data_IF_835096537418
#
_entry.id   IF_835096537418
#
_cell.length_a   1.000
_cell.length_b   1.000
_cell.length_c   1.000
_cell.angle_alpha   90.00
_cell.angle_beta   90.00
_cell.angle_gamma   90.00
#
_symmetry.space_group_name_H-M   'P 1'
#
loop_
_entity.id
_entity.type
_entity.pdbx_description
1 polymer ?
#
# COMPACT_ATOMS: atom_id res chain seq x y z
N UNK A 1 -22.04 -12.23 5.13
CA UNK A 1 -21.27 -12.52 4.20
C UNK A 1 -21.74 -11.41 3.02
N UNK A 2 -21.41 -10.26 2.46
CA UNK A 2 -22.08 -9.45 1.03
C UNK A 2 -21.99 -10.09 -0.16
N UNK A 3 -22.44 -9.93 -1.07
CA UNK A 3 -22.47 -10.17 -2.24
C UNK A 3 -20.82 -9.73 -2.70
N UNK A 4 -20.28 -10.01 -3.44
CA UNK A 4 -18.49 -9.68 -4.05
C UNK A 4 -18.51 -10.37 -5.12
N UNK A 5 -17.65 -9.34 -5.91
CA UNK A 5 -16.85 -9.63 -7.16
C UNK A 5 -15.53 -10.20 -6.65
N UNK A 6 -14.58 -11.20 -7.03
CA UNK A 6 -13.32 -11.55 -6.95
C UNK A 6 -12.79 -11.19 -8.46
N UNK A 7 -11.81 -10.40 -8.76
CA UNK A 7 -10.98 -11.10 -9.89
C UNK A 7 -9.27 -10.06 -9.81
N UNK A 8 -8.09 -11.02 -9.94
CA UNK A 8 -7.31 -11.24 -10.11
C UNK A 8 -6.33 -10.84 -11.11
N UNK A 9 -6.64 -10.30 -12.28
CA UNK A 9 -6.31 -10.89 -13.64
C UNK A 9 -4.44 -10.50 -14.05
N UNK A 10 -4.26 -9.89 -12.80
CA UNK A 10 -2.68 -9.59 -12.73
C UNK A 10 -1.88 -11.35 -13.38
N UNK A 11 -1.02 -12.06 -14.19
CA UNK A 11 -0.03 -12.57 -14.45
C UNK A 11 1.08 -12.69 -13.34
N UNK A 12 1.50 -13.12 -12.38
CA UNK A 12 2.50 -13.16 -11.75
C UNK A 12 3.27 -13.90 -11.31
N UNK A 13 4.52 -13.95 -12.24
CA UNK A 13 5.71 -14.51 -11.73
C UNK A 13 6.32 -14.48 -10.53
N UNK A 14 6.38 -15.10 -9.64
CA UNK A 14 6.58 -15.48 -8.63
C UNK A 14 8.13 -16.65 -8.58
N UNK A 15 9.33 -15.77 -7.99
CA UNK A 15 10.60 -16.79 -7.37
C UNK A 15 11.67 -16.26 -8.24
N UNK A 16 12.88 -17.09 -7.27
CA UNK A 16 14.08 -16.68 -8.18
C UNK A 16 14.34 -16.66 -9.54
N UNK A 17 15.10 -15.75 -10.53
CA UNK A 17 15.48 -15.79 -11.88
C UNK A 17 13.94 -15.26 -12.45
N UNK A 18 13.06 -15.23 -11.89
CA UNK A 18 11.87 -15.05 -13.02
C UNK A 18 11.97 -13.48 -13.59
N UNK A 19 13.03 -12.58 -13.31
CA UNK A 19 12.82 -11.75 -14.45
C UNK A 19 12.94 -12.16 -16.07
N UNK A 20 13.74 -13.47 -16.21
CA UNK A 20 13.72 -14.31 -17.88
C UNK A 20 12.80 -14.29 -18.15
N UNK A 21 11.45 -14.36 -17.75
CA UNK A 21 10.15 -14.43 -18.38
C UNK A 21 9.25 -13.34 -18.61
N UNK A 22 9.80 -12.07 -18.25
CA UNK A 22 9.53 -10.48 -18.31
C UNK A 22 9.59 -10.49 -19.86
N UNK A 23 10.57 -11.02 -20.62
CA UNK A 23 10.36 -10.18 -22.32
C UNK A 23 9.00 -11.19 -23.39
N UNK A 24 8.89 -12.33 -22.70
CA UNK A 24 7.96 -13.10 -23.19
C UNK A 24 6.40 -12.70 -22.94
N UNK A 25 6.24 -12.39 -21.67
CA UNK A 25 5.03 -11.36 -20.82
C UNK A 25 4.83 -10.39 -21.75
N UNK A 26 5.61 -9.38 -21.67
CA UNK A 26 5.42 -8.26 -22.14
C UNK A 26 5.23 -7.82 -23.63
N UNK A 27 6.17 -8.77 -24.55
CA UNK A 27 5.97 -8.66 -26.37
C UNK A 27 4.47 -8.81 -26.77
N UNK A 28 3.73 -9.31 -26.04
CA UNK A 28 2.29 -8.94 -26.67
C UNK A 28 1.51 -8.00 -26.33
N UNK A 29 1.92 -7.21 -25.43
CA UNK A 29 1.57 -5.73 -24.40
C UNK A 29 1.91 -4.38 -25.87
N UNK A 30 2.95 -4.95 -26.31
CA UNK A 30 3.63 -3.91 -27.34
C UNK A 30 5.59 -3.71 -26.44
N UNK A 31 6.02 -2.97 -27.69
CA UNK A 31 7.69 -3.21 -27.82
C UNK A 31 7.98 -1.64 -27.53
N UNK A 32 7.71 -0.59 -27.39
CA UNK A 32 8.12 1.00 -27.19
C UNK A 32 7.41 0.56 -25.63
N UNK A 33 8.38 0.56 -24.57
CA UNK A 33 8.29 0.85 -23.72
C UNK A 33 8.82 2.29 -22.70
N UNK A 34 7.97 2.72 -21.81
CA UNK A 34 8.33 3.51 -20.67
C UNK A 34 8.82 2.84 -19.35
N UNK A 35 10.19 2.84 -18.96
CA UNK A 35 10.62 2.72 -18.04
C UNK A 35 10.65 3.18 -16.73
N UNK A 36 9.71 3.22 -15.67
CA UNK A 36 10.05 4.57 -14.69
C UNK A 36 10.61 3.57 -13.04
N UNK A 37 11.33 4.28 -12.59
CA UNK A 37 12.24 4.05 -11.33
C UNK A 37 12.13 4.79 -10.91
N UNK A 38 12.20 5.04 -8.80
CA UNK A 38 12.53 5.76 -8.27
C UNK A 38 13.85 6.45 -8.05
N UNK A 39 14.04 7.01 -7.18
CA UNK A 39 15.15 7.63 -6.93
C UNK A 39 16.95 6.79 -7.03
N UNK A 40 16.97 5.97 -7.68
CA UNK A 40 18.18 5.16 -7.64
C UNK A 40 18.80 4.15 -7.23
N UNK A 41 17.87 3.62 -6.39
CA UNK A 41 17.96 2.05 -5.49
C UNK A 41 18.39 1.08 -6.94
N UNK A 42 17.62 1.24 -7.77
CA UNK A 42 17.58 0.12 -8.48
C UNK A 42 18.37 -0.07 -9.70
N UNK A 43 19.25 0.98 -9.64
CA UNK A 43 20.91 1.09 -10.30
C UNK A 43 21.31 1.17 -9.26
N UNK A 44 21.54 1.33 -8.29
CA UNK A 44 22.81 1.17 -7.19
C UNK A 44 22.70 -0.27 -7.00
N UNK A 45 21.90 -1.21 -6.98
CA UNK A 45 21.81 -2.77 -7.14
C UNK A 45 21.69 -3.22 -7.71
N UNK A 46 22.08 -2.91 -9.32
CA UNK A 46 22.11 -3.59 -10.33
C UNK A 46 20.85 -3.96 -11.32
N UNK A 47 19.41 -3.85 -10.61
CA UNK A 47 18.23 -4.38 -11.07
C UNK A 47 18.03 -4.12 -12.69
N UNK A 48 17.92 -2.26 -12.73
CA UNK A 48 17.43 -1.70 -13.56
C UNK A 48 18.59 -2.17 -14.73
N UNK A 49 19.86 -2.81 -14.66
CA UNK A 49 20.91 -3.17 -15.78
C UNK A 49 20.10 -4.43 -16.20
N UNK A 50 19.80 -5.48 -15.25
CA UNK A 50 19.23 -6.84 -15.38
C UNK A 50 18.34 -6.81 -16.58
N UNK A 51 16.72 -5.66 -16.09
CA UNK A 51 15.84 -5.43 -16.94
C UNK A 51 15.75 -4.53 -18.50
N UNK A 52 17.02 -4.00 -18.19
CA UNK A 52 17.25 -3.13 -20.13
C UNK A 52 18.14 -4.51 -20.89
N UNK A 53 18.95 -5.36 -19.77
CA UNK A 53 19.55 -6.40 -20.61
C UNK A 53 18.69 -7.54 -21.07
N UNK A 54 17.43 -7.63 -20.30
CA UNK A 54 16.37 -8.47 -20.75
C UNK A 54 15.69 -8.19 -21.91
N UNK A 55 15.49 -6.57 -21.92
CA UNK A 55 14.48 -6.29 -23.05
C UNK A 55 14.97 -5.57 -23.81
N UNK A 56 16.37 -6.27 -24.29
CA UNK A 56 17.45 -5.84 -25.32
C UNK A 56 16.52 -5.39 -26.83
N UNK A 57 15.62 -6.35 -27.52
CA UNK A 57 14.69 -5.87 -28.07
C UNK A 57 13.76 -4.58 -28.09
N UNK A 58 13.67 -4.56 -27.19
CA UNK A 58 12.63 -3.47 -27.05
C UNK A 58 12.98 -2.12 -27.03
N UNK A 59 12.16 -0.96 -27.47
CA UNK A 59 12.77 0.54 -27.93
C UNK A 59 12.07 0.94 -26.43
N UNK A 60 13.63 1.08 -25.36
CA UNK A 60 13.13 1.21 -23.72
C UNK A 60 13.30 3.13 -24.06
N UNK A 61 11.96 3.70 -22.96
CA UNK A 61 12.05 5.22 -22.87
C UNK A 61 12.66 5.19 -21.40
N UNK A 62 13.21 6.40 -20.68
CA UNK A 62 13.10 6.14 -19.38
C UNK A 62 13.05 7.51 -18.64
N UNK A 63 11.92 7.21 -17.19
CA UNK A 63 11.33 8.05 -16.39
C UNK A 63 11.98 7.53 -14.99
N UNK A 64 12.94 8.27 -14.67
CA UNK A 64 13.87 7.73 -12.95
C UNK A 64 13.08 9.17 -12.24
N UNK A 65 13.46 9.06 -10.80
CA UNK A 65 13.19 9.94 -10.05
C UNK A 65 11.79 10.06 -8.96
N UNK A 66 11.33 8.98 -9.21
CA UNK A 66 9.94 8.71 -8.62
C UNK A 66 10.03 8.81 -7.04
N UNK A 67 9.70 9.86 -6.48
CA UNK A 67 9.40 10.53 -5.20
C UNK A 67 8.57 8.97 -4.61
N UNK A 68 8.80 8.74 -2.91
CA UNK A 68 8.53 7.95 -1.74
C UNK A 68 6.88 8.45 -1.73
N UNK A 69 6.61 9.35 -2.23
CA UNK A 69 4.81 9.67 -2.19
C UNK A 69 4.72 10.22 -3.66
N UNK A 70 4.64 9.76 -4.42
CA UNK A 70 4.47 10.02 -5.63
C UNK A 70 4.01 10.85 -6.41
N UNK A 71 4.94 12.49 -6.95
CA UNK A 71 3.89 13.45 -7.14
C UNK A 71 3.16 13.34 -8.46
N UNK A 72 1.92 14.27 -8.55
CA UNK A 72 1.57 14.76 -9.62
C UNK A 72 2.03 15.25 -11.13
N UNK A 73 3.59 16.08 -10.52
CA UNK A 73 4.29 16.87 -11.45
C UNK A 73 5.27 15.40 -12.46
N UNK A 74 5.49 14.77 -11.56
CA UNK A 74 6.36 13.31 -12.10
C UNK A 74 5.32 12.32 -13.03
N UNK A 75 3.98 12.15 -12.78
CA UNK A 75 3.13 12.08 -13.42
C UNK A 75 3.03 12.89 -14.96
N UNK A 76 2.52 14.05 -14.68
CA UNK A 76 2.23 14.98 -16.04
C UNK A 76 3.45 14.61 -17.45
N UNK A 77 4.99 14.72 -16.10
CA UNK A 77 6.01 14.26 -17.21
C UNK A 77 5.98 13.09 -17.85
N UNK A 78 5.86 12.20 -17.33
CA UNK A 78 5.32 10.78 -18.03
C UNK A 78 4.18 10.64 -18.95
N UNK A 79 3.22 11.50 -18.64
CA UNK A 79 2.53 11.57 -19.59
C UNK A 79 2.67 12.05 -21.23
N UNK A 80 3.35 13.56 -20.73
CA UNK A 80 3.38 14.29 -22.18
C UNK A 80 5.11 13.01 -22.79
N UNK A 81 6.08 12.64 -22.21
CA UNK A 81 6.97 11.62 -22.69
C UNK A 81 5.77 10.59 -23.70
N UNK A 82 4.67 9.15 -22.51
CA UNK A 82 4.34 8.57 -23.71
C UNK A 82 4.08 8.98 -24.67
N UNK A 83 2.85 10.20 -24.73
CA UNK A 83 2.62 11.11 -26.01
C UNK A 83 3.05 10.82 -27.35
N UNK A 84 4.49 11.88 -27.02
CA UNK A 84 5.67 12.37 -28.04
C UNK A 84 6.38 11.20 -27.96
N UNK A 85 6.53 9.49 -27.34
CA UNK A 85 7.16 8.45 -27.53
C UNK A 85 6.20 7.64 -28.51
N UNK A 86 5.29 7.91 -28.12
CA UNK A 86 4.10 6.63 -28.86
C UNK A 86 3.96 5.19 -27.83
N UNK A 87 4.72 5.66 -26.40
CA UNK A 87 4.90 4.44 -25.74
C UNK A 87 3.28 3.50 -25.60
N UNK A 88 3.54 1.85 -25.99
CA UNK A 88 2.49 1.06 -25.48
C UNK A 88 2.11 0.28 -24.81
N UNK A 89 3.36 0.25 -23.51
CA UNK A 89 3.39 -0.36 -22.18
C UNK A 89 4.21 0.27 -21.36
N UNK A 90 4.09 0.55 -20.01
CA UNK A 90 4.68 1.10 -19.35
C UNK A 90 5.51 -0.23 -17.88
N UNK A 91 6.39 0.09 -18.38
CA UNK A 91 6.86 -0.73 -16.95
C UNK A 91 7.35 -0.08 -15.68
N UNK A 92 6.71 -0.70 -14.53
CA UNK A 92 7.21 0.26 -13.03
C UNK A 92 8.43 -0.99 -12.52
N UNK A 93 9.61 -0.35 -12.43
CA UNK A 93 10.65 -1.13 -11.74
C UNK A 93 11.20 -0.21 -10.40
N UNK A 94 10.77 -1.09 -9.32
CA UNK A 94 11.07 -0.17 -8.11
C UNK A 94 9.32 -0.83 -6.62
N UNK A 95 9.49 -0.07 -5.88
CA UNK A 95 7.94 -0.18 -4.79
C UNK A 95 7.10 0.30 -5.42
N UNK A 96 5.76 0.23 -4.34
CA UNK A 96 4.53 0.93 -4.80
C UNK A 96 4.16 2.42 -5.54
N UNK A 97 5.04 3.27 -4.85
CA UNK A 97 5.42 4.65 -5.11
C UNK A 97 5.86 4.69 -6.74
N UNK A 98 6.52 3.62 -7.11
CA UNK A 98 6.78 3.52 -8.69
C UNK A 98 5.77 2.79 -9.42
N UNK A 99 5.31 1.98 -9.23
CA UNK A 99 4.36 1.71 -9.41
C UNK A 99 2.37 2.30 -9.65
N UNK A 100 2.49 3.30 -8.46
CA UNK A 100 0.99 4.26 -8.63
C UNK A 100 1.65 5.15 -9.43
N UNK A 101 2.74 5.65 -9.53
CA UNK A 101 2.96 6.44 -10.68
C UNK A 101 3.07 6.01 -12.02
N UNK A 102 3.73 4.85 -12.18
CA UNK A 102 3.07 4.63 -13.51
C UNK A 102 1.46 3.99 -13.70
N UNK A 103 0.76 3.71 -13.19
CA UNK A 103 -0.70 3.68 -12.69
C UNK A 103 -0.95 4.90 -13.47
N UNK A 104 -0.71 5.74 -12.33
CA UNK A 104 -1.19 7.62 -12.89
C UNK A 104 -1.19 7.70 -14.26
N UNK A 105 0.15 7.75 -14.35
CA UNK A 105 0.76 7.71 -16.10
C UNK A 105 -0.07 6.84 -16.93
N UNK A 106 0.02 5.89 -16.75
CA UNK A 106 -1.17 4.80 -17.67
C UNK A 106 -2.15 5.41 -18.37
N UNK A 107 -3.09 5.71 -17.21
CA UNK A 107 -4.63 6.37 -16.99
C UNK A 107 -4.54 8.00 -17.78
N UNK A 108 -3.01 8.95 -17.41
CA UNK A 108 -3.17 10.11 -18.06
C UNK A 108 -2.75 9.78 -19.51
N UNK A 109 -2.20 9.11 -20.24
CA UNK A 109 -2.08 9.05 -21.39
C UNK A 109 -3.53 9.30 -22.29
N UNK A 110 -4.44 9.26 -22.12
CA UNK A 110 -5.67 8.89 -22.86
C UNK A 110 -6.73 10.04 -22.01
N UNK A 111 -6.33 10.76 -20.81
CA UNK A 111 -7.03 11.48 -19.91
C UNK A 111 -6.74 13.13 -20.68
N UNK A 112 -7.68 13.80 -21.28
CA UNK A 112 -8.09 15.32 -21.29
C UNK A 112 -7.86 15.98 -20.58
N UNK A 113 -6.53 16.46 -20.03
CA UNK A 113 -6.72 17.76 -19.10
C UNK A 113 -5.59 17.22 -18.22
N UNK A 114 -5.53 18.19 -16.95
CA UNK A 114 -4.43 17.93 -15.91
C UNK A 114 -4.79 16.55 -15.18
N UNK A 115 -3.47 16.03 -14.90
CA UNK A 115 -3.87 14.31 -14.27
C UNK A 115 -3.80 14.72 -13.51
N UNK A 116 -3.98 15.52 -12.16
CA UNK A 116 -4.88 15.91 -11.07
C UNK A 116 -6.08 15.54 -10.77
N UNK A 117 -7.08 15.99 -11.98
CA UNK A 117 -8.50 15.93 -12.46
C UNK A 117 -8.86 14.90 -12.34
N UNK A 118 -7.70 13.63 -12.95
CA UNK A 118 -8.20 12.44 -13.20
C UNK A 118 -8.07 11.79 -12.20
N UNK A 119 -7.06 11.99 -11.07
CA UNK A 119 -6.58 11.50 -9.98
C UNK A 119 -8.46 11.50 -9.04
N UNK A 120 -8.53 13.19 -8.89
CA UNK A 120 -9.76 13.22 -7.94
C UNK A 120 -11.52 12.89 -8.08
N UNK A 121 -11.04 12.87 -9.38
CA UNK A 121 -12.52 12.13 -10.29
C UNK A 121 -12.71 10.93 -10.75
N UNK A 122 -11.37 9.91 -10.40
CA UNK A 122 -11.12 8.44 -10.36
C UNK A 122 -12.82 7.35 -9.80
N UNK A 123 -13.61 7.86 -8.78
CA UNK A 123 -14.56 7.13 -8.41
C UNK A 123 -15.72 7.63 -9.31
N UNK A 124 -15.51 8.77 -10.23
CA UNK A 124 -16.65 9.19 -10.95
C UNK A 124 -16.51 8.61 -12.02
N UNK A 125 -15.59 8.24 -12.72
CA UNK A 125 -15.27 7.25 -14.13
C UNK A 125 -14.46 7.72 -14.89
N UNK A 126 -13.46 8.90 -14.51
CA UNK A 126 -12.77 9.45 -14.95
C UNK A 126 -11.46 8.57 -16.11
N UNK A 127 -11.33 7.89 -15.33
CA UNK A 127 -10.31 6.57 -16.33
C UNK A 127 -11.62 5.69 -16.97
N UNK A 128 -11.19 5.65 -18.45
CA UNK A 128 -11.62 5.50 -19.86
C UNK A 128 -10.62 4.10 -20.51
N UNK A 129 -9.94 4.67 -20.13
CA UNK A 129 -8.85 3.62 -20.64
C UNK A 129 -7.55 4.31 -20.31
N UNK A 130 -6.32 2.90 -20.05
CA UNK A 130 -5.28 3.27 -19.53
C UNK A 130 -3.97 2.50 -20.40
N UNK A 131 -2.97 2.47 -20.93
CA UNK A 131 -1.94 1.64 -20.99
C UNK A 131 -1.69 0.19 -20.01
N UNK A 132 -1.52 -0.47 -21.08
CA UNK A 132 -0.88 -2.10 -20.01
C UNK A 132 0.17 -1.58 -18.66
N UNK A 133 0.24 -1.56 -17.88
CA UNK A 133 1.06 -1.93 -16.91
C UNK A 133 1.99 -2.80 -16.33
N UNK A 134 3.19 -3.16 -16.36
CA UNK A 134 3.93 -4.09 -15.42
C UNK A 134 4.82 -3.59 -14.66
N UNK A 135 5.17 -4.49 -14.05
CA UNK A 135 6.17 -4.80 -12.81
C UNK A 135 7.14 -5.38 -12.69
N UNK A 136 7.99 -4.83 -11.77
CA UNK A 136 9.82 -5.71 -11.43
C UNK A 136 9.27 -5.11 -10.24
N UNK A 137 8.87 -5.73 -9.14
CA UNK A 137 8.85 -5.26 -7.74
C UNK A 137 9.85 -5.64 -6.84
N UNK A 138 10.34 -4.56 -6.11
CA UNK A 138 11.83 -4.49 -5.57
C UNK A 138 11.60 -3.70 -4.15
N UNK A 139 10.05 -3.77 -2.98
CA UNK A 139 9.36 -3.70 -1.91
C UNK A 139 8.40 -4.42 -1.73
N UNK A 140 8.27 -5.53 -0.74
CA UNK A 140 7.21 -5.76 -0.06
C UNK A 140 6.07 -4.40 0.63
N UNK A 141 5.59 -4.09 -0.12
CA UNK A 141 4.56 -3.19 1.18
C UNK A 141 3.40 -2.92 0.70
N UNK A 142 3.01 -2.29 -0.13
CA UNK A 142 1.74 -1.60 -0.69
C UNK A 142 0.67 -3.01 -1.30
N UNK A 143 1.48 -4.05 -2.02
CA UNK A 143 0.89 -5.03 -2.82
C UNK A 143 0.15 -4.16 -4.22
N UNK A 144 0.88 -2.96 -4.94
CA UNK A 144 0.08 -2.35 -5.74
C UNK A 144 0.47 -2.84 -7.02
N UNK A 145 1.23 -4.38 -7.38
CA UNK A 145 1.60 -5.16 -8.16
C UNK A 145 0.41 -5.70 -8.72
N UNK A 146 -0.51 -5.85 -7.93
CA UNK A 146 -1.64 -6.77 -7.83
C UNK A 146 -3.40 -6.18 -7.51
N UNK A 147 -2.80 -4.76 -7.24
CA UNK A 147 -4.63 -4.27 -7.53
C UNK A 147 -4.63 -2.94 -7.98
N UNK A 148 -5.64 -1.97 -8.26
CA UNK A 148 -5.99 -1.30 -9.13
C UNK A 148 -5.91 0.33 -8.77
N UNK A 149 -5.64 0.11 -7.47
CA UNK A 149 -5.09 1.46 -6.58
C UNK A 149 -4.06 2.09 -6.73
N UNK A 150 -3.81 3.29 -7.12
CA UNK A 150 -2.58 4.17 -7.01
C UNK A 150 -2.51 5.65 -6.28
N UNK A 151 -2.04 6.08 -5.30
CA UNK A 151 -1.69 7.19 -4.28
C UNK A 151 -0.61 8.37 -5.06
N UNK A 152 -1.39 9.12 -5.24
CA UNK A 152 -0.93 10.49 -5.75
C UNK A 152 -1.15 11.68 -5.00
N UNK A 153 0.04 12.48 -4.90
CA UNK A 153 0.07 13.42 -3.89
C UNK A 153 0.47 14.58 -4.84
N UNK A 154 -0.32 15.90 -4.55
CA UNK A 154 0.04 17.34 -4.70
C UNK A 154 0.51 18.26 -3.57
N UNK A 155 2.17 18.11 -4.26
CA UNK A 155 2.91 19.23 -2.99
C UNK A 155 2.37 20.55 -2.60
N UNK A 156 1.85 20.91 -4.28
CA UNK A 156 1.56 22.67 -4.16
C UNK A 156 -0.29 22.70 -3.30
N UNK A 157 -1.17 22.09 -3.08
CA UNK A 157 -2.08 21.64 -2.27
C UNK A 157 -1.82 21.08 -1.34
N UNK A 158 -0.97 20.51 -0.61
CA UNK A 158 -0.95 19.52 0.21
C UNK A 158 -1.84 18.59 0.46
N UNK A 159 -2.16 17.83 -0.97
CA UNK A 159 -3.50 16.51 -1.03
C UNK A 159 -2.49 15.52 -1.11
N UNK A 160 -3.00 13.93 -0.58
CA UNK A 160 -3.01 13.11 -1.32
C UNK A 160 -4.03 12.49 -1.44
N UNK A 161 -4.09 12.01 -2.97
CA UNK A 161 -5.40 10.97 -3.29
C UNK A 161 -5.43 9.45 -3.86
N UNK A 162 -5.74 8.46 -3.21
CA UNK A 162 -6.20 7.48 -4.41
C UNK A 162 -6.91 7.17 -5.36
N UNK A 163 -6.43 7.19 -6.72
CA UNK A 163 -7.29 7.00 -7.75
C UNK A 163 -7.41 5.18 -7.95
N UNK A 164 -8.45 5.14 -8.10
CA UNK A 164 -8.92 3.65 -8.17
C UNK A 164 -9.95 3.19 -9.75
N UNK A 165 -9.57 1.85 -10.18
CA UNK A 165 -9.69 1.65 -11.38
C UNK A 165 -9.24 0.22 -11.63
N UNK A 166 -10.47 -0.69 -12.34
CA UNK A 166 -9.88 -1.96 -12.73
C UNK A 166 -8.94 -2.03 -14.14
N UNK A 167 -9.03 -0.67 -14.63
CA UNK A 167 -8.04 -0.56 -15.63
C UNK A 167 -6.63 -0.50 -15.00
N UNK A 168 -6.57 -0.23 -14.01
CA UNK A 168 -5.01 0.40 -14.00
C UNK A 168 -3.93 -1.31 -13.29
N UNK A 169 -5.14 -2.07 -13.02
CA UNK A 169 -4.26 -3.80 -12.35
C UNK A 169 -3.32 -3.81 -13.36
N UNK A 170 -2.16 -4.17 -12.82
CA UNK A 170 -0.81 -4.53 -13.78
C UNK A 170 -1.15 -5.78 -14.31
N UNK A 171 -0.55 -6.60 -15.45
CA UNK A 171 -1.31 -7.13 -16.29
C UNK A 171 -0.01 -8.46 -16.06
N UNK A 172 0.92 -7.77 -16.16
CA UNK A 172 2.17 -9.11 -15.69
C UNK A 172 3.52 -8.13 -14.35
N UNK A 173 3.43 -8.87 -13.27
CA UNK A 173 3.83 -8.81 -11.95
C UNK A 173 5.64 -9.83 -11.93
N UNK A 174 6.42 -9.47 -12.34
CA UNK A 174 7.94 -9.98 -11.92
C UNK A 174 7.76 -9.61 -10.06
N UNK A 175 7.94 -11.12 -9.34
CA UNK A 175 7.80 -10.93 -8.16
C UNK A 175 9.30 -12.13 -7.66
N UNK A 176 10.57 -11.62 -7.95
CA UNK A 176 12.06 -12.11 -7.40
C UNK A 176 12.66 -11.67 -6.05
N UNK A 177 11.88 -12.59 -4.67
CA UNK A 177 12.35 -12.31 -3.65
C UNK A 177 13.51 -11.30 -3.41
N UNK A 178 14.79 -11.86 -4.08
CA UNK A 178 16.15 -11.75 -4.00
C UNK A 178 16.05 -10.22 -4.13
N UNK A 179 15.31 -9.08 -5.08
CA UNK A 179 15.53 -7.99 -5.75
C UNK A 179 15.18 -7.16 -4.03
N UNK A 180 14.40 -7.75 -3.28
CA UNK A 180 14.20 -7.03 -1.98
C UNK A 180 15.47 -7.22 -1.14
N UNK A 181 16.49 -7.93 -1.38
CA UNK A 181 17.76 -8.39 -0.27
C UNK A 181 17.98 -6.88 -0.01
N UNK A 182 18.30 -5.63 -0.89
CA UNK A 182 18.88 -4.59 -0.82
C UNK A 182 17.99 -3.69 0.25
N UNK A 183 17.05 -4.18 0.54
CA UNK A 183 15.86 -3.33 0.95
C UNK A 183 16.19 -2.50 2.94
N UNK A 184 16.75 -1.41 3.26
CA UNK A 184 17.21 -0.97 4.08
C UNK A 184 16.13 -1.56 5.30
N UNK A 185 16.33 -2.11 6.57
CA UNK A 185 15.72 -2.42 7.52
C UNK A 185 14.85 -1.58 7.49
N UNK A 186 14.82 0.04 8.03
CA UNK A 186 13.83 0.83 8.28
C UNK A 186 12.25 0.82 7.00
N UNK A 187 13.15 0.49 6.02
CA UNK A 187 12.14 0.55 4.72
C UNK A 187 11.19 -1.35 4.85
N UNK A 188 11.90 -1.81 5.12
CA UNK A 188 11.48 -3.51 5.34
C UNK A 188 10.36 -2.98 6.75
N UNK A 189 10.42 -2.62 7.74
CA UNK A 189 10.24 -2.57 9.20
C UNK A 189 8.68 -1.85 8.46
N UNK A 190 8.80 -0.54 8.37
CA UNK A 190 7.71 0.30 7.17
C UNK A 190 6.62 -0.34 6.44
N UNK A 191 7.09 -1.12 5.55
CA UNK A 191 6.55 -2.08 4.52
C UNK A 191 5.81 -2.92 5.75
N UNK A 192 6.19 -3.39 6.63
CA UNK A 192 5.59 -4.83 7.06
C UNK A 192 4.35 -3.59 8.05
N UNK A 193 4.40 -2.99 8.83
CA UNK A 193 3.47 -1.98 8.72
C UNK A 193 2.24 -1.95 8.20
N UNK A 194 2.50 -1.68 7.21
CA UNK A 194 1.61 -1.19 5.68
C UNK A 194 1.17 -2.51 5.34
N UNK A 195 1.66 -3.52 4.95
CA UNK A 195 0.91 -4.95 5.00
C UNK A 195 -0.11 -5.16 6.34
N UNK A 196 0.37 -5.14 7.36
CA UNK A 196 -0.61 -5.32 8.50
C UNK A 196 -1.49 -4.25 8.94
N UNK A 197 -1.41 -2.63 7.93
CA UNK A 197 -2.82 -1.77 8.22
C UNK A 197 -3.54 -2.14 7.33
N UNK A 198 -3.23 -2.74 5.96
CA UNK A 198 -4.05 -3.29 4.90
C UNK A 198 -5.01 -4.40 5.47
N UNK A 199 -4.71 -5.41 6.46
CA UNK A 199 -5.09 -6.51 6.55
C UNK A 199 -5.61 -6.04 7.76
N UNK A 200 -5.51 -5.48 8.61
CA UNK A 200 -6.72 -5.59 9.78
C UNK A 200 -7.71 -3.87 9.07
N UNK A 201 -7.44 -2.86 8.50
CA UNK A 201 -8.62 -2.28 8.27
C UNK A 201 -9.67 -3.13 7.60
N UNK A 202 -9.60 -4.24 6.69
CA UNK A 202 -10.23 -4.47 5.98
C UNK A 202 -10.85 -5.83 7.10
N UNK A 203 -9.78 -6.56 7.86
CA UNK A 203 -10.19 -7.11 9.41
C UNK A 203 -11.05 -6.80 10.01
N UNK A 204 -11.35 -5.74 10.81
CA UNK A 204 -12.17 -4.60 11.36
C UNK A 204 -13.20 -4.12 10.66
N UNK A 205 -13.53 -4.89 9.41
CA UNK A 205 -14.47 -4.51 9.40
C UNK A 205 -15.93 -4.95 9.63
N UNK A 206 -17.73 -4.90 9.14
CA UNK A 206 -18.97 -5.12 9.41
C UNK A 206 -19.19 -6.22 9.78
N UNK A 207 -18.82 -7.09 9.15
CA UNK A 207 -18.97 -8.29 8.89
C UNK A 207 -18.03 -9.43 9.63
N UNK A 208 -18.75 -10.54 9.95
CA UNK A 208 -17.86 -12.37 10.18
C UNK A 208 -17.98 -12.54 9.14
N UNK A 209 -16.81 -12.73 8.60
CA UNK A 209 -16.82 -13.78 7.34
C UNK A 209 -15.77 -14.67 7.91
N UNK A 210 -16.47 -15.55 8.32
CA UNK A 210 -15.31 -16.98 8.78
C UNK A 210 -13.87 -17.29 7.72
N UNK A 211 -14.61 -17.12 6.88
CA UNK A 211 -12.90 -17.49 5.83
C UNK A 211 -11.99 -16.82 5.83
N UNK A 212 -12.67 -15.73 5.13
CA UNK A 212 -11.62 -14.61 4.95
C UNK A 212 -10.99 -13.62 6.32
N UNK A 213 -11.57 -13.98 7.33
CA UNK A 213 -10.84 -13.61 8.91
C UNK A 213 -10.19 -14.95 8.70
N UNK A 214 -9.90 -15.64 8.75
CA UNK A 214 -9.13 -16.97 9.00
C UNK A 214 -8.15 -16.52 7.96
N UNK A 215 -8.12 -16.23 6.65
CA UNK A 215 -6.95 -15.83 5.61
C UNK A 215 -6.27 -14.75 6.19
N UNK A 216 -7.15 -13.36 6.46
CA UNK A 216 -5.95 -12.19 7.21
C UNK A 216 -5.43 -12.26 8.45
N UNK A 217 -6.06 -13.12 9.51
CA UNK A 217 -5.02 -13.95 10.55
C UNK A 217 -4.36 -14.53 10.41
N UNK A 218 -3.93 -15.74 8.82
CA UNK A 218 -3.04 -16.03 8.43
C UNK A 218 -1.69 -15.66 8.00
N UNK A 219 -2.20 -14.43 7.44
CA UNK A 219 -1.52 -13.41 6.63
C UNK A 219 -0.43 -12.36 7.64
N UNK A 220 -1.61 -11.72 8.58
CA UNK A 220 -0.89 -11.17 10.34
C UNK A 220 0.19 -11.94 10.68
N UNK A 221 -0.12 -13.52 10.81
CA UNK A 221 1.20 -14.30 11.36
C UNK A 221 2.42 -14.22 10.58
N UNK A 222 1.91 -14.71 9.43
CA UNK A 222 2.85 -14.34 8.13
C UNK A 222 4.12 -13.31 8.36
N UNK A 223 3.56 -11.71 8.52
CA UNK A 223 3.86 -11.12 8.84
C UNK A 223 4.55 -10.78 9.80
N UNK A 224 4.11 -11.19 10.98
CA UNK A 224 4.67 -10.81 12.42
C UNK A 224 5.83 -12.07 12.17
N UNK A 225 5.41 -12.91 11.69
CA UNK A 225 6.71 -13.99 11.75
C UNK A 225 7.98 -13.39 11.47
N UNK A 226 7.97 -13.39 9.58
CA UNK A 226 8.98 -13.03 8.73
C UNK A 226 9.59 -11.66 9.11
N UNK A 227 8.63 -10.94 9.00
CA UNK A 227 9.78 -9.46 9.15
C UNK A 227 10.85 -9.06 10.41
N UNK A 228 10.73 -9.75 11.33
CA UNK A 228 11.80 -9.65 12.17
C UNK A 228 13.06 -10.19 11.58
N UNK A 229 12.72 -11.08 11.03
CA UNK A 229 13.98 -12.02 10.22
C UNK A 229 14.32 -10.91 9.44
N UNK A 230 13.71 -10.90 8.05
CA UNK A 230 13.85 -10.15 7.28
C UNK A 230 14.92 -8.72 7.61
N UNK A 231 14.61 -7.73 8.93
CA UNK A 231 15.14 -7.10 9.41
C UNK A 231 16.33 -7.57 9.97
N UNK A 232 17.01 -8.77 10.10
CA UNK A 232 18.09 -9.12 10.88
C UNK A 232 18.68 -9.91 9.99
N UNK A 233 18.02 -10.62 9.12
CA UNK A 233 19.04 -11.55 7.62
C UNK A 233 17.89 -10.63 6.57
N UNK A 234 18.61 -10.17 6.10
CA UNK A 234 18.20 -9.05 5.13
C UNK A 234 17.92 -9.58 3.61
N UNK A 235 18.73 -10.87 3.28
CA UNK A 235 19.19 -11.88 2.67
C UNK A 235 18.35 -13.28 2.94
N UNK A 236 17.63 -13.15 3.89
CA UNK A 236 16.80 -14.81 3.86
C UNK A 236 15.42 -15.23 2.87
N UNK A 237 15.62 -15.70 1.80
CA UNK A 237 14.97 -16.06 0.84
C UNK A 237 13.30 -15.84 1.52
N UNK A 238 13.23 -16.65 2.31
CA UNK A 238 12.29 -17.33 2.97
C UNK A 238 11.09 -16.07 3.32
N UNK A 239 11.87 -15.49 4.47
CA UNK A 239 11.47 -14.31 4.86
C UNK A 239 10.96 -13.21 3.80
N UNK A 240 11.72 -12.90 2.82
CA UNK A 240 11.46 -11.74 1.85
C UNK A 240 10.26 -12.73 0.65
N UNK A 241 10.40 -13.99 0.58
CA UNK A 241 9.32 -14.26 -0.49
C UNK A 241 8.03 -14.47 0.58
N UNK A 242 8.08 -14.47 1.82
CA UNK A 242 6.88 -14.25 2.61
C UNK A 242 6.33 -13.04 2.83
N UNK A 243 7.32 -12.32 3.05
CA UNK A 243 6.46 -10.84 2.76
C UNK A 243 5.94 -10.11 1.33
N UNK A 244 6.62 -10.75 0.38
CA UNK A 244 6.29 -10.21 -0.92
C UNK A 244 5.01 -10.80 -1.28
N UNK A 245 4.93 -12.57 -0.75
CA UNK A 245 3.42 -13.06 -1.10
C UNK A 245 2.32 -11.93 -0.27
N UNK A 246 2.56 -12.10 0.74
CA UNK A 246 2.06 -11.49 1.68
C UNK A 246 1.35 -10.14 1.34
N UNK A 247 2.22 -9.17 1.27
CA UNK A 247 1.63 -7.81 0.28
C UNK A 247 0.76 -7.67 -0.18
N UNK A 248 1.14 -8.82 -0.98
CA UNK A 248 0.23 -8.43 -2.68
C UNK A 248 -1.32 -9.19 -2.16
N UNK A 249 -1.67 -9.96 -1.24
CA UNK A 249 -2.60 -10.38 -0.90
C UNK A 249 -3.29 -9.63 0.22
N UNK A 250 -2.55 -8.85 1.38
CA UNK A 250 -3.22 -7.77 1.70
C UNK A 250 -4.42 -6.79 1.23
N UNK A 251 -3.92 -6.79 -0.01
CA UNK A 251 -4.56 -5.58 -0.78
C UNK A 251 -5.63 -5.64 -2.38
N UNK A 252 -5.21 -7.10 -2.45
CA UNK A 252 -5.29 -7.15 -3.82
C UNK A 252 -7.54 -7.62 -4.27
N UNK A 253 -7.73 -7.32 -2.93
CA UNK A 253 -9.77 -7.67 -3.02
C UNK A 253 -9.68 -8.98 -1.70
N UNK A 254 -8.98 -10.45 -1.77
CA UNK A 254 -8.69 -11.22 -1.27
C UNK A 254 -9.82 -11.05 0.71
N UNK A 255 -8.72 -10.47 1.10
CA UNK A 255 -9.23 -10.18 2.12
C UNK A 255 -10.57 -9.43 2.50
N UNK A 256 -10.77 -8.75 1.72
CA UNK A 256 -11.93 -7.84 1.31
C UNK A 256 -13.18 -8.22 1.04
N UNK A 257 -13.43 -9.42 0.40
CA UNK A 257 -14.22 -10.55 -0.04
C UNK A 257 -15.65 -10.67 1.09
N UNK A 258 -16.81 -10.06 0.50
CA UNK A 258 -18.18 -10.94 1.28
C UNK A 258 -18.21 -9.32 2.87
N UNK A 259 -17.01 -8.83 2.68
CA UNK A 259 -17.08 -7.64 4.13
C UNK A 259 -16.99 -5.99 3.41
N UNK A 260 -18.13 -5.34 4.05
CA UNK A 260 -17.99 -3.73 3.94
C UNK A 260 -16.90 -3.23 5.34
N UNK A 261 -16.05 -2.58 5.03
CA UNK A 261 -14.36 -1.88 5.53
C UNK A 261 -14.43 -0.62 5.02
N UNK A 262 -13.28 -0.12 5.27
CA UNK A 262 -12.75 1.19 5.28
C UNK A 262 -11.81 1.17 5.68
N UNK A 263 -10.47 2.89 5.07
CA UNK A 263 -9.75 2.79 5.14
C UNK A 263 -9.42 3.89 6.30
N UNK A 264 -9.82 3.78 7.54
CA UNK A 264 -9.67 5.06 8.63
C UNK A 264 -8.32 5.39 8.93
N UNK A 265 -7.88 4.45 8.88
CA UNK A 265 -5.74 4.42 9.48
C UNK A 265 -5.21 5.42 7.77
N UNK A 266 -5.34 4.56 6.72
CA UNK A 266 -4.96 4.92 5.69
C UNK A 266 -5.27 6.91 5.65
N UNK A 267 -6.68 6.74 5.42
CA UNK A 267 -7.05 8.41 5.35
C UNK A 267 -6.52 9.28 6.08
N UNK A 268 -6.43 9.01 7.42
CA UNK A 268 -5.72 9.75 8.88
C UNK A 268 -4.22 10.06 8.10
N UNK A 269 -3.59 9.08 7.85
CA UNK A 269 -1.95 8.42 7.59
C UNK A 269 -1.95 9.73 6.58
N UNK A 270 -3.07 9.44 5.12
CA UNK A 270 -2.88 10.27 3.96
C UNK A 270 -2.51 11.83 4.08
N UNK A 271 -3.12 12.56 5.38
CA UNK A 271 -3.03 13.93 5.66
C UNK A 271 -1.86 13.97 6.34
N UNK A 272 -1.53 13.28 7.17
CA UNK A 272 0.06 13.50 7.46
C UNK A 272 0.92 13.32 6.55
N UNK A 273 1.36 12.23 5.94
CA UNK A 273 1.68 12.00 4.59
C UNK A 273 1.75 13.46 3.81
N UNK A 274 0.42 14.12 3.38
CA UNK A 274 0.60 15.22 2.87
C UNK A 274 1.53 16.73 3.48
N UNK A 275 0.74 16.61 4.45
CA UNK A 275 1.87 18.08 5.08
C UNK A 275 2.85 17.75 5.79
N UNK A 276 3.60 16.69 5.85
CA UNK A 276 4.87 16.41 7.21
C UNK A 276 5.85 15.05 5.90
N UNK A 277 5.19 14.70 4.84
CA UNK A 277 6.06 14.09 3.56
C UNK A 277 6.96 12.51 4.29
N UNK A 278 6.42 11.93 5.16
CA UNK A 278 6.63 10.98 6.23
C UNK A 278 6.24 9.58 5.30
N UNK A 279 7.11 9.17 5.98
CA UNK A 279 6.94 7.50 5.37
C UNK A 279 5.78 6.61 5.67
N UNK A 280 4.94 6.27 4.52
CA UNK A 280 3.57 5.74 5.27
C UNK A 280 3.41 4.85 5.89
N UNK A 281 4.31 3.64 6.04
CA UNK A 281 3.70 2.63 6.81
C UNK A 281 4.57 3.17 8.53
N UNK A 282 5.57 4.15 8.36
CA UNK A 282 5.50 4.71 9.86
C UNK A 282 4.28 5.08 10.61
N UNK A 283 3.61 6.21 9.53
CA UNK A 283 2.29 6.82 10.13
C UNK A 283 1.97 5.86 10.74
N UNK A 284 1.07 4.72 9.82
CA UNK A 284 0.38 3.86 9.79
C UNK A 284 0.62 3.17 10.90
N UNK A 285 2.03 2.92 11.42
CA UNK A 285 2.29 1.79 12.90
C UNK A 285 2.06 3.14 14.19
N UNK A 286 2.09 4.36 13.85
CA UNK A 286 1.98 5.28 14.97
C UNK A 286 0.31 5.39 15.16
N UNK A 287 -0.72 5.52 13.91
CA UNK A 287 -1.98 5.86 14.13
C UNK A 287 -2.46 4.60 15.37
N UNK A 288 -2.22 3.27 13.96
CA UNK A 288 -3.04 2.01 13.80
C UNK A 288 -3.58 1.64 15.53
N UNK A 289 -2.45 1.72 16.01
CA UNK A 289 -2.93 1.21 17.69
C UNK A 289 -3.83 2.13 18.31
N UNK A 290 -3.54 3.39 18.12
CA UNK A 290 -4.30 4.65 18.74
C UNK A 290 -6.19 4.34 18.38
N UNK A 291 -6.11 4.53 16.52
CA UNK A 291 -7.05 4.05 16.36
C UNK A 291 -8.03 2.71 17.04
N UNK A 292 -7.60 1.86 16.80
CA UNK A 292 -7.96 0.58 17.61
C UNK A 292 -8.38 0.98 19.21
N UNK A 293 -7.30 1.91 19.87
CA UNK A 293 -8.38 1.60 20.90
C UNK A 293 -9.14 2.60 21.15
N UNK A 294 -9.70 3.69 20.16
CA UNK A 294 -10.58 4.53 20.08
C UNK A 294 -11.56 4.02 19.74
N UNK A 295 -11.44 3.23 18.69
CA UNK A 295 -13.24 2.13 18.45
C UNK A 295 -13.18 1.17 19.09
N UNK A 296 -12.51 1.01 20.26
CA UNK A 296 -12.64 -0.34 20.48
C UNK A 296 -13.95 -0.11 21.97
N UNK A 297 -15.05 -0.60 21.47
CA UNK A 297 -15.91 -0.89 22.57
C UNK A 297 -16.92 -2.19 22.07
N UNK A 298 -17.89 -1.82 23.29
CA UNK A 298 -19.03 -2.86 23.23
C UNK A 298 -19.49 -3.55 21.91
N UNK A 299 -19.85 -3.38 20.67
CA UNK A 299 -19.58 -3.84 19.85
C UNK A 299 -18.63 -4.11 18.85
N UNK A 300 -17.69 -3.66 19.45
CA UNK A 300 -16.33 -4.48 18.23
C UNK A 300 -15.61 -5.15 19.39
N UNK A 301 -15.73 -5.62 20.34
CA UNK A 301 -15.43 -6.29 21.29
C UNK A 301 -15.38 -7.76 20.55
N UNK A 302 -16.36 -8.43 20.36
CA UNK A 302 -16.25 -9.94 19.76
C UNK A 302 -14.62 -9.72 18.50
N UNK A 303 -14.59 -8.67 17.65
CA UNK A 303 -14.21 -8.95 16.62
C UNK A 303 -12.29 -8.64 17.13
N UNK A 304 -12.25 -7.98 18.13
CA UNK A 304 -10.85 -7.70 18.96
C UNK A 304 -10.61 -8.57 19.60
N UNK A 305 -11.30 -9.16 20.23
CA UNK A 305 -11.02 -10.78 21.28
C UNK A 305 -10.69 -11.55 20.14
N UNK A 306 -11.37 -11.84 18.86
CA UNK A 306 -10.96 -12.61 17.95
C UNK A 306 -9.55 -12.60 17.58
N UNK A 307 -9.16 -11.46 17.26
CA UNK A 307 -7.64 -10.64 17.04
C UNK A 307 -7.22 -11.21 17.70
N UNK A 308 -7.12 -10.80 19.39
CA UNK A 308 -6.06 -10.77 20.12
C UNK A 308 -5.82 -12.08 20.24
N UNK A 309 -6.63 -13.40 20.22
CA UNK A 309 -6.55 -14.73 20.29
C UNK A 309 -5.97 -15.29 19.30
N UNK A 310 -6.40 -15.31 18.24
CA UNK A 310 -6.14 -15.85 16.88
C UNK A 310 -4.95 -14.96 16.06
N UNK A 311 -4.59 -13.91 15.95
CA UNK A 311 -3.43 -13.60 16.07
C UNK A 311 -2.41 -13.62 16.62
N UNK A 312 -2.73 -13.35 18.27
CA UNK A 312 -1.58 -13.24 18.98
C UNK A 312 -1.46 -14.43 19.80
N UNK A 313 -2.70 -15.35 19.97
CA UNK A 313 -2.57 -16.17 21.15
C UNK A 313 -2.58 -16.13 22.25
N UNK A 314 -3.05 -14.80 22.69
CA UNK A 314 -4.10 -14.33 23.77
C UNK A 314 -4.92 -15.36 24.69
N UNK A 315 -5.15 -15.78 25.85
CA UNK A 315 -5.81 -16.91 26.44
C UNK A 315 -7.31 -16.20 26.30
N UNK A 316 -7.50 -17.43 25.98
CA UNK A 316 -9.14 -16.95 25.60
C UNK A 316 -10.18 -16.95 27.37
N UNK A 317 -9.71 -17.46 28.19
CA UNK A 317 -10.18 -17.70 29.64
C UNK A 317 -10.10 -16.31 30.21
N UNK A 318 -9.59 -14.88 29.90
CA UNK A 318 -9.33 -13.88 29.67
C UNK A 318 -10.54 -13.41 29.55
N UNK A 319 -11.16 -11.88 30.32
CA UNK A 319 -11.95 -11.38 30.00
C UNK A 319 -12.06 -11.07 28.76
N UNK A 320 -13.21 -10.74 27.23
CA UNK A 320 -12.88 -10.26 26.46
C UNK A 320 -12.18 -9.09 26.04
N UNK A 321 -12.37 -8.11 27.12
CA UNK A 321 -11.68 -6.60 27.00
C UNK A 321 -9.93 -6.45 27.57
N UNK A 322 -9.52 -7.61 28.62
CA UNK A 322 -8.63 -7.94 28.55
C UNK A 322 -7.86 -8.38 27.55
N UNK A 323 -8.32 -9.11 26.85
CA UNK A 323 -8.18 -10.19 25.45
C UNK A 323 -7.58 -8.93 24.31
N UNK A 324 -9.12 -8.23 24.53
CA UNK A 324 -9.15 -6.59 23.36
C UNK A 324 -7.41 -6.19 23.58
N UNK A 325 -7.73 -5.40 25.14
CA UNK A 325 -6.34 -4.47 25.46
C UNK A 325 -5.03 -5.13 24.60
N UNK A 326 -4.85 -6.54 25.35
CA UNK A 326 -4.07 -7.25 25.26
C UNK A 326 -3.12 -7.73 23.93
N UNK A 327 -4.20 -7.58 22.94
CA UNK A 327 -4.30 -7.65 21.01
C UNK A 327 -3.60 -6.93 20.78
N UNK A 328 -4.22 -5.36 21.22
CA UNK A 328 -3.36 -3.98 20.55
C UNK A 328 -2.08 -4.02 20.88
N UNK A 329 -1.85 -4.21 22.48
CA UNK A 329 -0.48 -3.90 23.43
C UNK A 329 0.06 -4.89 22.38
N UNK A 330 0.35 -6.61 22.02
CA UNK A 330 1.35 -6.73 21.34
C UNK A 330 1.20 -6.20 20.19
N UNK A 331 0.46 -5.99 19.42
CA UNK A 331 0.70 -5.01 18.09
C UNK A 331 1.88 -3.81 18.52
N UNK A 332 1.93 -3.17 19.33
CA UNK A 332 2.99 -1.91 19.48
C UNK A 332 4.11 -2.57 20.09
N UNK A 333 3.65 -3.72 20.46
CA UNK A 333 4.76 -4.59 20.96
C UNK A 333 5.90 -4.88 19.68
N UNK A 334 5.26 -5.49 18.78
CA UNK A 334 5.47 -5.71 17.58
C UNK A 334 6.41 -4.53 16.88
N UNK A 335 5.44 -3.74 16.93
CA UNK A 335 5.87 -2.50 15.73
C UNK A 335 7.55 -1.65 16.59
N UNK A 336 7.11 -2.02 18.00
CA UNK A 336 8.86 -1.46 18.64
C UNK A 336 9.86 -2.41 18.89
N UNK A 337 9.25 -3.97 18.33
CA UNK A 337 10.60 -4.80 17.85
C UNK A 337 10.70 -4.75 16.27
N UNK A 338 10.20 -3.95 15.49
CA UNK A 338 10.45 -3.35 14.08
C UNK A 338 10.80 -2.01 14.26
N UNK A 339 11.50 -1.82 15.94
CA UNK A 339 12.30 -0.30 15.57
C UNK A 339 11.54 1.20 15.04
N UNK A 340 10.29 1.04 14.95
CA UNK A 340 8.89 2.07 14.50
C UNK A 340 8.76 2.82 15.56
N UNK A 341 8.58 4.02 15.26
CA UNK A 341 8.19 4.90 15.90
C UNK A 341 7.23 4.84 16.94
N UNK A 342 6.77 5.01 17.97
CA UNK A 342 5.34 4.91 18.14
C UNK A 342 4.98 6.04 18.44
N UNK A 343 5.39 7.44 18.06
CA UNK A 343 4.54 8.94 18.68
C UNK A 343 4.86 9.65 17.38
N UNK A 344 4.03 10.78 16.81
CA UNK A 344 4.46 11.62 16.13
C UNK A 344 5.06 13.00 16.30
N UNK A 345 5.55 13.14 18.00
CA UNK A 345 6.79 14.04 18.61
C UNK A 345 7.55 13.22 18.14
N UNK A 346 8.03 11.99 18.03
CA UNK A 346 9.42 12.02 17.71
C UNK A 346 9.44 11.98 16.52
N UNK A 347 8.66 12.48 15.58
CA UNK A 347 9.14 13.13 13.75
C UNK A 347 9.07 14.30 13.98
N UNK A 348 8.89 15.33 15.00
CA UNK A 348 8.75 16.89 15.02
C UNK A 348 7.69 17.09 14.75
N UNK A 349 6.07 16.29 14.53
CA UNK A 349 5.09 16.95 14.57
C UNK A 349 3.98 17.37 16.11
N UNK A 350 3.86 18.64 15.72
CA UNK A 350 2.92 19.14 16.65
C UNK A 350 1.59 18.89 16.13
N UNK A 351 0.45 19.19 16.95
CA UNK A 351 -0.91 19.41 16.75
C UNK A 351 -1.12 20.47 16.36
N UNK A 352 -0.50 21.49 15.50
CA UNK A 352 -0.98 22.67 15.20
C UNK A 352 -1.84 23.07 13.88
N UNK A 353 -2.05 21.46 12.83
CA UNK A 353 -2.78 21.07 11.50
C UNK A 353 -3.55 20.19 11.95
N UNK A 354 -3.41 19.33 13.39
CA UNK A 354 -4.61 18.31 13.56
C UNK A 354 -6.04 18.46 13.10
N UNK A 355 -6.80 19.75 13.69
CA UNK A 355 -8.32 20.18 13.39
C UNK A 355 -8.09 20.06 11.44
N UNK A 356 -7.33 21.07 10.86
CA UNK A 356 -6.98 20.97 9.82
C UNK A 356 -7.45 19.57 8.82
N UNK A 357 -6.08 18.60 9.16
CA UNK A 357 -6.41 17.53 8.82
C UNK A 357 -7.45 16.67 9.08
N UNK A 358 -7.83 16.54 9.79
CA UNK A 358 -9.15 16.10 10.77
C UNK A 358 -10.31 16.06 9.87
N UNK A 359 -10.63 17.77 9.71
CA UNK A 359 -11.93 18.12 8.74
C UNK A 359 -12.03 17.85 7.07
N UNK A 360 -10.07 17.68 6.70
CA UNK A 360 -9.93 17.06 4.99
C UNK A 360 -10.56 15.82 5.35
N UNK A 361 -9.91 14.78 6.11
CA UNK A 361 -9.25 13.72 5.69
C UNK A 361 -11.44 13.36 6.00
N UNK A 362 -11.91 13.60 6.80
CA UNK A 362 -13.97 13.85 6.92
C UNK A 362 -14.87 14.01 5.57
N UNK A 363 -14.48 15.01 5.48
CA UNK A 363 -14.93 15.97 3.82
C UNK A 363 -14.53 15.29 2.80
N UNK A 364 -13.90 14.31 2.83
CA UNK A 364 -13.19 14.31 1.34
C UNK A 364 -13.24 12.24 1.19
N UNK A 365 -13.33 11.74 2.40
CA UNK A 365 -12.82 10.35 2.54
C UNK A 365 -14.36 9.38 2.76
N UNK A 366 -15.17 9.75 2.91
CA UNK A 366 -16.31 8.81 3.76
C UNK A 366 -16.39 8.58 4.98
N UNK A 367 -15.04 8.60 6.16
CA UNK A 367 -14.29 8.17 6.65
C UNK A 367 -15.45 8.59 8.06
N UNK A 368 -16.35 9.24 8.14
CA UNK A 368 -17.62 9.78 8.84
C UNK A 368 -18.85 9.11 8.95
N UNK A 369 -19.11 8.29 7.57
CA UNK A 369 -20.51 7.31 7.49
C UNK A 369 -19.94 6.26 6.89
N UNK A 370 -18.71 5.79 6.37
CA UNK A 370 -19.33 5.02 5.57
C UNK A 370 -18.06 3.72 6.57
N UNK A 371 -17.05 4.38 7.86
CA UNK A 371 -16.39 3.28 8.21
C UNK A 371 -16.92 2.30 9.37
N UNK A 372 -16.01 1.43 9.72
CA UNK A 372 -16.76 0.33 10.89
C UNK A 372 -17.23 1.13 12.15
N UNK A 373 -16.01 1.93 12.66
CA UNK A 373 -17.09 3.33 13.46
C UNK A 373 -16.95 4.52 12.59
N UNK A 374 -17.79 5.10 12.26
CA UNK A 374 -18.01 6.40 12.10
C UNK A 374 -17.14 7.18 12.87
N UNK A 375 -16.17 7.96 12.28
CA UNK A 375 -15.16 9.00 12.59
C UNK A 375 -15.68 10.52 12.09
N UNK A 376 -16.08 11.56 13.14
CA UNK A 376 -16.13 12.62 13.02
C UNK A 376 -14.98 13.38 13.15
N UNK A 377 -15.03 14.87 12.38
CA UNK A 377 -13.39 15.47 12.12
C UNK A 377 -13.02 15.76 13.59
N UNK A 378 -14.05 15.45 14.97
CA UNK A 378 -13.08 15.83 15.80
C UNK A 378 -12.82 14.07 16.80
N UNK A 379 -13.36 13.48 16.29
CA UNK A 379 -12.72 11.46 16.67
C UNK A 379 -11.47 11.68 15.81
N UNK A 380 -11.06 12.23 14.45
CA UNK A 380 -10.25 12.36 13.75
C UNK A 380 -8.66 13.11 14.14
N UNK A 381 -9.59 14.31 14.94
CA UNK A 381 -8.43 14.96 15.93
C UNK A 381 -7.76 14.59 17.34
N UNK A 382 -9.08 13.83 17.85
CA UNK A 382 -8.34 12.86 19.08
C UNK A 382 -7.46 11.86 18.96
N UNK A 383 -7.60 11.45 18.19
CA UNK A 383 -7.15 9.98 17.15
C UNK A 383 -5.05 10.56 17.41
N UNK A 384 -5.46 11.59 16.23
CA UNK A 384 -4.50 12.55 16.12
C UNK A 384 -2.83 13.11 17.38
N UNK A 385 -4.20 13.48 18.42
CA UNK A 385 -3.65 13.90 19.57
C UNK A 385 -3.13 12.32 20.60
N UNK A 386 -4.08 11.56 20.32
CA UNK A 386 -3.13 10.48 21.22
C UNK A 386 -2.11 9.52 20.60
N UNK A 387 -1.70 10.16 19.57
CA UNK A 387 -0.37 9.94 18.40
C UNK A 387 0.82 10.31 19.06
N UNK A 388 0.82 11.65 19.69
CA UNK A 388 1.35 12.80 20.36
C UNK A 388 2.38 12.07 21.72
#
# INVERSE_FOLDING_TARGET
>A
MHNFIFSVPTTVYFGKGQLASLPKAMHPLGTKVLVVTGRGSTIRNGILAKVKCALSDFQLTELSGVDPNPRVTTVRKGVELCREKGIEVILAVGGGSVIDCAKAIAAGVYYDGDPWNMVLDSTKGSITKALPVCTVLTLAATGSEMDGAAVISNVDTNEKFTMLSPLLIPKVSIMDPEFTFSVPAPQTAAGSADILSHIMEVYFGDENTYMTDRISEALMKTVIRFAPVAMTRPDDYEARANLMWASSWAINGLTAAGKAHDWSCHYIEHELSAFYDITHGVGLAIITPQWMRYILNEKTLDKFSAFARNVWGIDGSLPKYEQAKRGIEELENFFRLLKLPNKLSSLGIDDRHFAEMAEHANKTTGIGSASYVPLSSKSIENILKMCL
#
